data_IF_340321190589
#
_entry.id   IF_340321190589
#
_cell.length_a   1.000
_cell.length_b   1.000
_cell.length_c   1.000
_cell.angle_alpha   90.00
_cell.angle_beta   90.00
_cell.angle_gamma   90.00
#
_symmetry.space_group_name_H-M   'P 1'
#
loop_
_entity.id
_entity.type
_entity.pdbx_description
1 polymer ?
#
# COMPACT_ATOMS: atom_id res chain seq x y z
N UNK A 1 12.39 5.37 3.81
CA UNK A 1 12.49 6.47 4.03
C UNK A 1 11.95 7.75 3.19
N UNK A 2 11.70 9.17 3.91
CA UNK A 2 11.14 9.61 3.44
C UNK A 2 11.54 9.71 1.26
N UNK A 3 12.52 10.00 1.78
CA UNK A 3 13.89 10.28 0.32
C UNK A 3 13.47 8.54 -0.80
N UNK A 4 12.81 7.38 -0.09
CA UNK A 4 12.81 6.37 -1.11
C UNK A 4 11.36 6.30 -1.13
N UNK A 5 10.59 7.32 -0.74
CA UNK A 5 8.89 7.18 -1.41
C UNK A 5 9.03 8.59 -2.41
N UNK A 6 9.42 9.44 -2.61
CA UNK A 6 9.47 10.55 -3.19
C UNK A 6 10.56 10.22 -4.13
N UNK A 7 9.71 9.75 -5.87
CA UNK A 7 10.71 9.05 -6.43
C UNK A 7 10.94 10.16 -7.92
N UNK A 8 9.69 10.73 -7.38
CA UNK A 8 10.60 12.09 -8.34
C UNK A 8 11.45 13.93 -7.80
N UNK A 9 11.32 13.46 -6.37
CA UNK A 9 12.10 14.29 -5.76
C UNK A 9 11.87 15.98 -5.61
N UNK A 10 10.16 16.15 -6.00
CA UNK A 10 9.28 17.14 -5.82
C UNK A 10 9.52 17.80 -4.43
N UNK A 11 9.39 16.58 -3.12
CA UNK A 11 9.27 17.16 -1.92
C UNK A 11 7.94 16.75 -1.34
N UNK A 12 7.34 16.18 -2.19
CA UNK A 12 6.00 15.24 -1.68
C UNK A 12 5.91 13.69 -2.12
N UNK A 13 4.63 13.25 -1.74
CA UNK A 13 4.02 11.87 -1.93
C UNK A 13 3.24 11.95 -2.80
N UNK A 14 3.30 11.88 -4.15
CA UNK A 14 2.09 11.56 -4.81
C UNK A 14 1.43 10.03 -4.84
N UNK A 15 0.12 9.92 -5.68
CA UNK A 15 -0.27 8.78 -5.58
C UNK A 15 0.66 7.44 -6.61
N UNK A 16 0.83 7.56 -7.13
CA UNK A 16 2.16 7.17 -8.29
C UNK A 16 3.48 6.82 -7.38
N UNK A 17 4.12 7.76 -6.79
CA UNK A 17 5.02 7.38 -5.52
C UNK A 17 4.71 6.30 -4.92
N UNK A 18 3.88 6.77 -4.11
CA UNK A 18 3.38 5.95 -3.12
C UNK A 18 2.21 4.38 -3.55
N UNK A 19 1.95 4.35 -4.78
CA UNK A 19 2.13 2.69 -5.56
C UNK A 19 3.15 2.23 -5.39
N UNK A 20 4.08 2.84 -6.43
CA UNK A 20 5.33 2.14 -6.73
C UNK A 20 6.02 1.58 -5.41
N UNK A 21 6.04 2.47 -4.26
CA UNK A 21 6.60 2.38 -3.13
C UNK A 21 6.24 0.88 -2.15
N UNK A 22 4.60 0.97 -2.49
CA UNK A 22 3.81 0.08 -1.56
C UNK A 22 4.38 -1.37 -2.14
N UNK A 23 4.24 -1.44 -3.68
CA UNK A 23 4.67 -2.49 -4.61
C UNK A 23 6.00 -3.20 -3.59
N UNK A 24 6.98 -2.32 -4.09
CA UNK A 24 8.74 -3.09 -3.17
C UNK A 24 8.20 -3.66 -1.72
N UNK A 25 7.40 -2.72 -1.11
CA UNK A 25 7.28 -3.21 0.26
C UNK A 25 5.30 -3.70 0.72
N UNK A 26 5.30 -4.67 0.41
CA UNK A 26 3.50 -5.04 0.25
C UNK A 26 3.49 -5.22 1.80
N UNK A 27 4.11 -5.48 3.07
CA UNK A 27 3.90 -5.26 3.98
C UNK A 27 3.45 -4.01 4.84
N UNK A 28 3.73 -2.66 3.87
CA UNK A 28 2.87 -1.77 4.32
C UNK A 28 1.56 -1.86 4.53
N UNK A 29 0.73 -2.52 3.33
CA UNK A 29 -0.76 -2.31 3.43
C UNK A 29 -1.31 -3.75 4.26
N UNK A 30 -0.48 -4.33 5.08
CA UNK A 30 -0.80 -5.57 5.87
C UNK A 30 -2.10 -4.48 7.04
N UNK A 31 -2.14 -3.48 7.19
CA UNK A 31 -3.62 -3.05 7.43
C UNK A 31 -5.16 -2.70 6.43
N UNK A 32 -4.21 -2.88 5.58
CA UNK A 32 -5.47 -2.76 4.36
C UNK A 32 -6.40 -3.88 4.29
N UNK A 33 -5.69 -4.87 4.00
CA UNK A 33 -6.41 -6.51 4.24
C UNK A 33 -7.14 -6.89 5.64
N UNK A 34 -8.22 -7.10 5.22
CA UNK A 34 -9.49 -7.84 6.39
C UNK A 34 -9.84 -9.37 6.09
N UNK A 35 -8.78 -10.55 6.56
CA UNK A 35 -8.97 -11.81 5.78
C UNK A 35 -10.12 -12.17 5.76
N UNK A 36 -10.76 -12.08 7.10
CA UNK A 36 -12.19 -12.65 7.39
C UNK A 36 -13.52 -12.39 6.55
N UNK A 37 -13.13 -10.99 5.93
CA UNK A 37 -13.87 -10.51 5.01
C UNK A 37 -14.10 -11.46 3.66
N UNK A 38 -13.22 -12.33 3.12
CA UNK A 38 -13.39 -13.38 2.51
C UNK A 38 -14.44 -14.77 2.88
N UNK A 39 -14.28 -14.77 4.11
CA UNK A 39 -15.07 -16.04 4.48
C UNK A 39 -16.41 -15.62 5.08
N UNK A 40 -17.01 -14.22 5.08
CA UNK A 40 -18.59 -13.80 5.04
C UNK A 40 -18.70 -14.30 3.82
N UNK A 41 -18.62 -14.34 2.34
CA UNK A 41 -18.74 -14.69 1.15
C UNK A 41 -19.63 -16.25 0.93
N UNK A 42 -18.53 -16.75 2.02
CA UNK A 42 -18.87 -18.48 1.38
C UNK A 42 -20.10 -18.40 2.60
N UNK A 43 -20.33 -18.09 3.86
CA UNK A 43 -21.25 -18.70 5.28
C UNK A 43 -22.40 -18.53 4.56
N UNK A 44 -23.46 -17.55 3.03
CA UNK A 44 -24.38 -18.03 2.74
C UNK A 44 -25.15 -19.19 2.12
#
# INVERSE_FOLDING_TARGET
TFLEADADMDGKINKEDWKDFVLQRPSLLKNMTLPHLKYAIFTY
#
